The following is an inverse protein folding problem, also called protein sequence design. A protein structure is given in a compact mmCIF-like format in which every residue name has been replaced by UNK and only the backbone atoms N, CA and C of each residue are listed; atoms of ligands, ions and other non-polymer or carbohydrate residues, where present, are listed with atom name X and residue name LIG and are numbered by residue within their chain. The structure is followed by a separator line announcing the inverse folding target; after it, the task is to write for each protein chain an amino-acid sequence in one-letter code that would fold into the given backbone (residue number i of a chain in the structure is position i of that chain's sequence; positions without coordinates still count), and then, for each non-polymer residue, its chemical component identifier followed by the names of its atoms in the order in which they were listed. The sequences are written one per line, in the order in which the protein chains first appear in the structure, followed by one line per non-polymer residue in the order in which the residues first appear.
data_IF_093675328987
#
_entry.id   IF_093675328987
#
_cell.length_a   1.000
_cell.length_b   1.000
_cell.length_c   1.000
_cell.angle_alpha   90.00
_cell.angle_beta   90.00
_cell.angle_gamma   90.00
#
_symmetry.space_group_name_H-M   'P 1'
#
loop_
_entity.id
_entity.type
_entity.pdbx_description
1 polymer ?
#
# COMPACT_ATOMS: atom_id res chain seq x y z
N UNK A 1 -13.35 21.67 -24.85
CA UNK A 1 -12.43 21.46 -23.55
C UNK A 1 -13.50 21.95 -22.46
N UNK A 2 -13.71 20.84 -21.77
CA UNK A 2 -14.74 20.65 -20.33
C UNK A 2 -13.95 21.63 -19.05
N UNK A 3 -12.73 22.75 -19.49
CA UNK A 3 -11.99 22.95 -18.34
C UNK A 3 -10.56 22.41 -17.73
N UNK A 4 -10.62 22.54 -16.44
CA UNK A 4 -9.90 21.05 -15.77
C UNK A 4 -10.86 20.69 -14.61
N UNK A 5 -11.42 19.90 -15.31
CA UNK A 5 -12.65 18.63 -15.42
C UNK A 5 -12.31 16.97 -15.74
N UNK A 6 -12.49 16.14 -14.66
CA UNK A 6 -12.18 14.90 -15.77
C UNK A 6 -12.67 14.42 -16.70
N UNK A 7 -13.78 15.49 -17.20
CA UNK A 7 -15.04 15.04 -18.12
C UNK A 7 -14.13 15.47 -19.38
N UNK A 8 -14.44 14.57 -20.42
CA UNK A 8 -14.16 14.86 -21.72
C UNK A 8 -15.61 14.35 -22.80
N UNK A 9 -16.27 15.51 -23.54
CA UNK A 9 -16.80 15.40 -24.76
C UNK A 9 -16.55 14.41 -25.81
N UNK A 10 -16.91 13.65 -26.07
CA UNK A 10 -17.16 12.98 -27.24
C UNK A 10 -17.66 13.27 -28.75
N UNK A 11 -18.56 13.90 -28.22
CA UNK A 11 -19.49 14.01 -29.51
C UNK A 11 -20.03 15.65 -29.08
N UNK A 12 -20.06 16.08 -29.83
CA UNK A 12 -21.07 17.70 -29.35
C UNK A 12 -21.94 17.97 -30.59
N UNK A 13 -23.36 17.69 -30.52
CA UNK A 13 -24.04 18.03 -31.35
C UNK A 13 -24.99 19.44 -30.85
N UNK A 14 -24.99 20.38 -31.94
CA UNK A 14 -25.40 21.83 -31.75
C UNK A 14 -26.55 21.88 -33.00
N UNK A 15 -27.94 22.08 -31.90
CA UNK A 15 -29.45 22.22 -32.79
C UNK A 15 -29.92 23.84 -32.32
N UNK A 16 -30.37 24.43 -33.21
CA UNK A 16 -30.84 25.53 -32.82
C UNK A 16 -32.19 25.74 -33.56
N UNK A 17 -33.17 26.42 -32.79
CA UNK A 17 -34.84 27.03 -33.61
C UNK A 17 -35.00 28.02 -34.60
N UNK A 18 -33.46 29.10 -34.11
CA UNK A 18 -33.73 30.54 -34.48
C UNK A 18 -32.02 30.93 -34.29
N UNK A 19 -32.46 31.95 -34.73
CA UNK A 19 -30.86 32.76 -34.47
C UNK A 19 -30.95 33.39 -33.31
N UNK A 20 -30.24 32.96 -32.46
CA UNK A 20 -29.92 33.34 -31.15
C UNK A 20 -28.82 34.00 -30.65
N UNK A 21 -28.18 34.90 -29.98
CA UNK A 21 -27.38 35.52 -29.76
C UNK A 21 -26.89 34.63 -28.05
N UNK A 22 -26.26 34.14 -28.19
CA UNK A 22 -25.43 33.85 -26.84
C UNK A 22 -23.94 33.72 -26.55
N UNK A 23 -24.01 34.97 -25.57
CA UNK A 23 -22.70 35.16 -24.90
C UNK A 23 -21.49 34.35 -24.65
N UNK A 24 -20.78 34.41 -24.63
CA UNK A 24 -19.53 33.43 -24.41
C UNK A 24 -19.06 33.18 -23.11
N UNK A 25 -19.43 34.36 -22.23
CA UNK A 25 -19.99 33.72 -20.56
C UNK A 25 -20.82 33.43 -20.38
N UNK A 26 -22.05 33.01 -20.91
CA UNK A 26 -23.15 32.64 -20.54
C UNK A 26 -22.92 30.99 -20.77
N UNK A 27 -22.77 30.89 -21.81
CA UNK A 27 -21.99 29.55 -22.23
C UNK A 27 -21.24 29.07 -21.51
N UNK A 28 -20.24 29.18 -20.99
CA UNK A 28 -18.92 29.15 -19.94
C UNK A 28 -19.73 28.86 -18.76
N UNK A 29 -20.52 29.54 -18.34
CA UNK A 29 -21.30 29.36 -17.05
C UNK A 29 -22.36 28.33 -16.69
N UNK A 30 -23.10 28.29 -17.79
CA UNK A 30 -23.64 26.82 -18.35
C UNK A 30 -22.97 25.32 -18.08
N UNK A 31 -22.13 25.51 -19.01
CA UNK A 31 -20.83 24.41 -18.73
C UNK A 31 -20.74 23.86 -17.41
N UNK A 32 -19.72 25.22 -16.46
CA UNK A 32 -19.78 25.07 -15.30
C UNK A 32 -20.65 24.05 -14.95
N UNK A 33 -21.91 24.72 -14.04
CA UNK A 33 -23.05 24.14 -13.74
C UNK A 33 -23.78 22.69 -13.89
N UNK A 34 -23.08 22.77 -15.09
CA UNK A 34 -23.93 21.22 -16.00
C UNK A 34 -22.81 20.30 -15.03
N UNK A 35 -22.00 20.83 -14.98
CA UNK A 35 -20.30 19.79 -14.98
C UNK A 35 -21.18 19.74 -13.19
N UNK A 36 -20.88 20.80 -12.18
CA UNK A 36 -20.92 20.76 -10.98
C UNK A 36 -22.09 19.74 -10.68
N UNK A 37 -23.68 20.07 -11.73
CA UNK A 37 -24.76 19.38 -10.94
C UNK A 37 -24.56 17.47 -11.55
N UNK A 38 -23.64 17.56 -12.55
CA UNK A 38 -23.00 15.89 -12.91
C UNK A 38 -22.18 15.08 -12.02
N UNK A 39 -21.12 15.91 -11.39
CA UNK A 39 -20.33 15.85 -9.84
C UNK A 39 -21.19 15.48 -9.31
N UNK A 40 -22.46 16.13 -8.38
CA UNK A 40 -23.08 15.96 -7.75
C UNK A 40 -23.81 14.86 -7.31
N UNK A 41 -24.51 14.57 -8.68
CA UNK A 41 -25.50 13.42 -8.86
C UNK A 41 -24.58 12.09 -8.95
N UNK A 42 -23.70 12.11 -9.70
CA UNK A 42 -22.43 10.72 -9.58
C UNK A 42 -22.35 10.57 -7.88
N UNK A 43 -22.02 11.69 -6.92
CA UNK A 43 -21.53 11.43 -6.00
C UNK A 43 -23.06 10.74 -5.20
N UNK A 44 -24.16 11.14 -5.29
CA UNK A 44 -25.40 10.96 -4.66
C UNK A 44 -25.92 9.60 -5.10
N UNK A 45 -25.80 9.28 -6.34
CA UNK A 45 -26.32 8.28 -6.78
C UNK A 45 -25.04 7.05 -6.72
N UNK A 46 -23.86 7.48 -6.32
CA UNK A 46 -22.97 6.23 -6.21
C UNK A 46 -23.43 5.32 -5.23
N UNK A 47 -24.05 4.20 -5.54
CA UNK A 47 -23.76 2.78 -4.75
C UNK A 47 -22.58 1.97 -4.68
N UNK A 48 -21.92 1.43 -3.69
CA UNK A 48 -20.62 0.68 -3.53
C UNK A 48 -21.75 -0.55 -3.67
N UNK A 49 -21.17 -1.81 -4.55
CA UNK A 49 -21.52 -3.12 -5.00
C UNK A 49 -20.67 -3.33 -3.33
N UNK A 50 -21.74 -3.93 -2.47
CA UNK A 50 -21.59 -4.61 -1.40
C UNK A 50 -21.44 -6.13 -1.75
N UNK A 51 -19.96 -7.21 -2.09
CA UNK A 51 -19.99 -8.23 -1.88
C UNK A 51 -20.43 -9.05 -0.31
N UNK A 52 -21.22 -10.02 -0.82
CA UNK A 52 -21.93 -10.90 0.46
C UNK A 52 -21.07 -11.40 0.71
N UNK A 53 -20.23 -11.57 2.43
CA UNK A 53 -19.17 -12.17 2.48
C UNK A 53 -20.11 -13.49 2.80
N UNK A 54 -18.88 -14.51 2.21
CA UNK A 54 -19.31 -15.65 2.96
C UNK A 54 -18.02 -16.64 3.88
N UNK A 55 -18.65 -17.29 4.85
CA UNK A 55 -17.42 -17.87 5.31
C UNK A 55 -16.97 -18.91 4.78
N UNK A 56 -15.72 -19.48 4.66
CA UNK A 56 -15.16 -20.33 4.24
C UNK A 56 -14.58 -21.29 5.49
N UNK A 57 -14.41 -23.07 5.18
CA UNK A 57 -13.83 -23.45 5.85
C UNK A 57 -12.35 -23.82 5.50
N UNK A 58 -11.70 -23.30 4.83
CA UNK A 58 -10.33 -23.63 4.37
C UNK A 58 -9.64 -23.22 5.39
N UNK A 59 -8.49 -24.54 6.03
CA UNK A 59 -7.25 -24.21 6.39
C UNK A 59 -6.31 -23.47 6.58
N UNK A 60 -5.56 -22.57 6.91
CA UNK A 60 -4.81 -21.73 7.12
C UNK A 60 -3.53 -23.00 6.84
N UNK A 61 -2.67 -21.98 5.97
CA UNK A 61 -1.75 -22.46 5.51
C UNK A 61 -0.56 -23.71 6.82
N UNK A 62 -0.61 -22.29 8.22
CA UNK A 62 0.57 -22.11 9.37
C UNK A 62 -0.53 -22.66 10.56
N UNK A 63 0.04 -23.52 11.43
CA UNK A 63 -0.65 -23.38 12.60
C UNK A 63 -0.30 -22.63 14.00
N UNK A 64 1.16 -21.47 13.10
CA UNK A 64 1.67 -20.82 14.78
C UNK A 64 1.67 -19.65 13.49
N UNK A 65 1.03 -18.05 14.13
CA UNK A 65 1.50 -16.85 13.77
C UNK A 65 2.30 -16.11 14.83
N UNK A 66 3.11 -15.76 14.27
CA UNK A 66 4.18 -14.89 14.74
C UNK A 66 3.82 -13.58 14.51
N UNK A 67 4.45 -12.41 15.24
CA UNK A 67 4.42 -10.50 15.00
C UNK A 67 4.09 -10.55 13.83
N UNK A 68 4.98 -11.20 12.58
CA UNK A 68 4.43 -10.57 11.10
C UNK A 68 3.60 -11.34 10.44
N UNK A 69 2.46 -11.85 11.10
CA UNK A 69 1.27 -12.03 10.97
C UNK A 69 0.22 -10.97 10.97
N UNK A 70 0.88 -9.68 11.64
CA UNK A 70 0.33 -8.49 11.80
C UNK A 70 -1.00 -8.49 12.60
N UNK A 71 -1.36 -9.18 13.55
CA UNK A 71 -2.79 -9.52 13.73
C UNK A 71 -3.07 -8.27 15.13
N UNK A 72 -3.63 -7.58 14.66
CA UNK A 72 -4.09 -5.97 15.26
C UNK A 72 -4.98 -5.95 16.21
N UNK A 73 -6.05 -7.32 15.91
CA UNK A 73 -7.52 -6.81 16.96
C UNK A 73 -7.74 -8.71 17.07
N UNK A 74 -8.77 -8.52 17.72
CA UNK A 74 -9.60 -9.91 18.13
C UNK A 74 -10.33 -10.67 16.87
N UNK A 75 -10.59 -10.26 15.97
CA UNK A 75 -11.36 -10.44 15.09
C UNK A 75 -10.40 -10.91 14.17
N UNK A 76 -9.51 -10.13 14.05
CA UNK A 76 -8.31 -10.46 12.98
C UNK A 76 -7.82 -12.58 13.58
N UNK A 77 -7.64 -12.00 15.04
CA UNK A 77 -7.34 -13.48 15.67
C UNK A 77 -8.16 -14.71 15.76
N UNK A 78 -9.35 -14.13 16.06
CA UNK A 78 -10.88 -15.47 15.70
C UNK A 78 -10.71 -15.91 14.52
N UNK A 79 -10.37 -15.19 13.30
CA UNK A 79 -10.67 -15.53 11.94
C UNK A 79 -9.54 -16.19 11.80
N UNK A 80 -8.17 -15.99 12.14
CA UNK A 80 -7.16 -16.96 12.20
C UNK A 80 -7.28 -18.74 12.92
N UNK A 81 -8.24 -18.37 14.24
CA UNK A 81 -8.49 -19.37 15.26
C UNK A 81 -9.08 -20.72 14.16
N UNK A 82 -10.37 -19.85 13.57
CA UNK A 82 -11.36 -20.36 12.99
C UNK A 82 -10.92 -21.42 11.69
N UNK A 83 -9.54 -20.83 10.84
CA UNK A 83 -9.14 -21.40 9.84
C UNK A 83 -8.05 -22.19 10.27
N UNK A 84 -8.24 -22.59 11.83
CA UNK A 84 -6.66 -23.58 12.64
C UNK A 84 -5.60 -23.22 13.02
N UNK A 85 -5.29 -22.02 12.97
CA UNK A 85 -4.33 -21.32 13.77
C UNK A 85 -4.31 -21.18 15.33
N UNK A 86 -3.31 -22.62 15.97
CA UNK A 86 -3.40 -22.47 17.27
C UNK A 86 -2.82 -21.49 17.43
N UNK A 87 -1.72 -20.69 17.57
CA UNK A 87 -1.40 -19.89 18.27
C UNK A 87 -1.07 -18.50 17.47
N UNK A 88 -1.32 -17.77 17.99
CA UNK A 88 -1.66 -16.10 17.06
C UNK A 88 -1.07 -15.28 18.03
N UNK A 89 0.34 -14.81 17.71
CA UNK A 89 0.49 -13.29 18.07
C UNK A 89 0.28 -12.31 17.92
N UNK A 90 0.40 -11.19 19.04
CA UNK A 90 0.03 -10.09 18.81
C UNK A 90 0.84 -9.14 17.76
N UNK A 91 0.62 -8.35 16.93
CA UNK A 91 1.20 -7.13 16.05
C UNK A 91 2.54 -6.82 16.92
N UNK A 92 3.36 -6.44 16.01
CA UNK A 92 4.66 -5.65 16.50
C UNK A 92 4.25 -4.46 17.19
N UNK A 93 3.35 -3.53 16.80
CA UNK A 93 3.11 -2.24 17.34
C UNK A 93 2.03 -2.80 18.60
N UNK A 94 1.45 -3.43 18.92
CA UNK A 94 0.89 -3.94 20.32
C UNK A 94 1.89 -4.58 20.99
N UNK A 95 2.23 -5.55 20.93
CA UNK A 95 3.81 -6.06 21.98
C UNK A 95 5.31 -6.10 20.80
N UNK A 96 5.89 -5.71 21.31
CA UNK A 96 7.27 -5.08 20.91
C UNK A 96 8.04 -6.69 20.90
N UNK A 97 8.87 -7.24 20.08
CA UNK A 97 9.37 -8.38 20.39
C UNK A 97 10.79 -8.10 19.88
N UNK A 98 11.48 -8.92 20.96
CA UNK A 98 13.33 -8.15 20.90
C UNK A 98 13.83 -8.93 19.41
N UNK A 99 14.85 -7.68 18.98
CA UNK A 99 15.51 -8.18 17.78
C UNK A 99 14.45 -8.41 16.58
N UNK A 100 13.30 -7.94 16.67
CA UNK A 100 11.95 -7.97 15.49
C UNK A 100 12.69 -7.50 13.77
N UNK A 101 12.48 -8.29 13.12
CA UNK A 101 12.16 -8.05 11.94
C UNK A 101 11.54 -7.37 11.56
N UNK A 102 11.96 -5.36 11.29
CA UNK A 102 11.01 -4.59 11.09
C UNK A 102 10.69 -4.78 9.25
N UNK A 103 11.69 -4.75 8.36
CA UNK A 103 11.55 -5.17 6.78
C UNK A 103 12.09 -6.25 6.62
N UNK A 104 12.04 -6.90 5.47
CA UNK A 104 12.51 -7.30 4.36
C UNK A 104 12.86 -6.65 3.32
N UNK A 105 14.04 -6.65 2.56
CA UNK A 105 14.42 -6.23 1.36
C UNK A 105 14.99 -6.73 0.70
N UNK A 106 14.38 -6.99 -0.81
CA UNK A 106 14.80 -7.95 -1.77
C UNK A 106 16.19 -6.57 -2.35
N UNK A 107 16.40 -5.52 -2.23
CA UNK A 107 17.45 -4.38 -2.32
C UNK A 107 18.31 -4.90 -1.42
N UNK A 108 19.56 -5.58 -2.22
CA UNK A 108 20.78 -5.59 -0.77
C UNK A 108 21.60 -4.57 -0.37
N UNK A 109 21.94 -3.68 0.15
CA UNK A 109 23.30 -3.22 0.15
C UNK A 109 24.51 -3.61 0.08
N UNK A 110 25.25 -4.67 0.20
CA UNK A 110 26.13 -5.51 -0.03
C UNK A 110 26.30 -5.89 -1.64
N UNK A 111 25.14 -5.86 -2.25
CA UNK A 111 25.01 -6.07 -3.72
C UNK A 111 25.11 -4.60 -4.28
N UNK A 112 24.75 -3.94 -3.59
CA UNK A 112 24.81 -2.46 -4.43
C UNK A 112 26.20 -2.15 -4.62
N UNK A 113 27.02 -1.93 -3.27
CA UNK A 113 28.11 -1.30 -2.69
C UNK A 113 29.34 -2.33 -3.57
N UNK A 114 28.74 -3.24 -4.48
CA UNK A 114 29.57 -4.39 -5.07
C UNK A 114 30.69 -5.57 -3.84
N UNK A 115 29.79 -5.59 -2.60
CA UNK A 115 30.48 -6.68 -2.09
C UNK A 115 29.72 -7.81 -1.21
N UNK A 116 28.85 -7.86 -2.49
CA UNK A 116 28.09 -9.68 -2.25
C UNK A 116 29.15 -10.80 -2.66
N UNK A 117 28.52 -11.38 -1.53
CA UNK A 117 30.09 -12.63 -1.24
C UNK A 117 29.60 -13.81 -2.58
N UNK A 118 28.56 -13.85 -2.70
CA UNK A 118 27.98 -14.51 -3.75
C UNK A 118 27.92 -14.47 -5.26
N UNK A 119 27.62 -13.27 -5.29
CA UNK A 119 27.44 -12.74 -6.99
C UNK A 119 28.76 -12.25 -7.18
N UNK A 120 29.36 -11.51 -6.30
CA UNK A 120 30.37 -10.51 -7.28
C UNK A 120 31.89 -10.58 -6.47
N UNK A 121 31.72 -11.98 -4.87
CA UNK A 121 32.64 -12.78 -4.31
C UNK A 121 33.66 -11.50 -4.14
N UNK A 122 33.09 -10.63 -3.55
CA UNK A 122 34.04 -9.53 -2.93
C UNK A 122 33.56 -9.43 -1.55
N UNK A 123 34.83 -9.28 -0.87
CA UNK A 123 34.43 -9.06 0.98
C UNK A 123 34.16 -7.28 1.01
N UNK A 124 33.42 -7.11 1.74
CA UNK A 124 33.17 -5.49 2.12
C UNK A 124 34.54 -5.37 3.07
N UNK A 125 35.19 -3.71 2.73
CA UNK A 125 36.04 -3.53 3.88
C UNK A 125 35.55 -3.01 5.14
N UNK A 126 34.44 -3.17 5.44
CA UNK A 126 33.51 -2.65 7.04
C UNK A 126 32.91 -4.17 7.37
N UNK A 127 33.85 -3.76 8.71
CA UNK A 127 33.17 -4.99 9.86
C UNK A 127 31.98 -4.70 9.72
N UNK A 128 31.07 -5.89 10.26
CA UNK A 128 29.75 -6.08 10.57
C UNK A 128 29.70 -5.69 11.78
N UNK A 129 28.63 -5.53 12.98
CA UNK A 129 27.25 -5.25 12.21
C UNK A 129 26.90 -3.76 11.37
N UNK A 130 26.32 -3.60 10.04
CA UNK A 130 25.88 -2.77 9.63
C UNK A 130 24.91 -1.83 9.91
N UNK A 131 24.87 -0.57 9.92
CA UNK A 131 23.40 0.14 10.69
C UNK A 131 22.93 1.06 9.34
N UNK A 132 21.88 1.56 9.19
CA UNK A 132 20.96 1.90 8.42
C UNK A 132 20.92 3.47 9.84
N UNK A 133 20.98 4.55 9.42
CA UNK A 133 20.61 5.56 10.41
C UNK A 133 19.68 6.55 9.81
N UNK A 134 18.40 6.53 10.36
CA UNK A 134 17.24 7.93 9.89
C UNK A 134 17.77 8.94 10.25
N UNK A 135 17.08 10.04 9.39
CA UNK A 135 16.72 11.33 9.78
C UNK A 135 17.23 12.07 11.40
N UNK A 136 16.11 11.07 11.96
CA UNK A 136 16.32 11.71 13.55
C UNK A 136 17.01 10.61 14.27
N UNK A 137 18.29 10.36 13.76
CA UNK A 137 19.15 9.45 14.58
C UNK A 137 18.94 8.05 14.83
N UNK A 138 17.53 7.23 14.54
CA UNK A 138 17.72 6.05 14.91
C UNK A 138 18.41 5.32 14.37
N UNK A 139 18.53 4.07 14.87
CA UNK A 139 19.96 3.08 14.82
C UNK A 139 18.74 1.90 14.34
N UNK A 140 18.87 1.01 12.83
CA UNK A 140 18.35 0.45 12.19
C UNK A 140 19.50 -0.69 12.20
N UNK A 141 19.78 -2.15 12.88
CA UNK A 141 20.53 -2.93 12.31
C UNK A 141 20.45 -3.69 11.28
N UNK A 142 21.42 -3.89 10.57
CA UNK A 142 21.10 -4.92 9.34
C UNK A 142 21.80 -6.15 9.30
N UNK A 143 20.32 -7.60 8.87
CA UNK A 143 20.99 -8.70 8.46
C UNK A 143 21.10 -8.98 7.46
N UNK A 144 22.11 -10.17 6.81
CA UNK A 144 22.15 -10.67 5.30
C UNK A 144 22.00 -12.00 5.11
N UNK A 145 20.58 -12.46 4.83
CA UNK A 145 20.26 -13.62 4.54
C UNK A 145 20.60 -14.06 3.01
N UNK A 146 21.61 -14.56 2.57
CA UNK A 146 22.31 -14.33 1.57
C UNK A 146 21.75 -15.57 0.99
N UNK A 147 21.56 -16.92 1.48
CA UNK A 147 20.66 -17.90 0.60
C UNK A 147 19.66 -17.71 0.27
N UNK A 148 18.74 -16.85 0.60
CA UNK A 148 17.36 -16.43 0.25
C UNK A 148 17.80 -14.89 -0.35
N UNK A 149 19.01 -14.14 -0.73
CA UNK A 149 18.75 -12.90 -1.63
C UNK A 149 18.24 -11.58 -0.38
N UNK A 150 18.52 -11.94 0.41
CA UNK A 150 17.31 -10.92 1.25
C UNK A 150 17.91 -10.05 2.54
N UNK A 151 17.86 -9.01 2.58
CA UNK A 151 18.50 -7.77 3.83
C UNK A 151 17.08 -7.58 4.67
N UNK A 152 17.31 -7.95 5.89
CA UNK A 152 16.90 -7.38 7.16
C UNK A 152 17.32 -6.78 7.71
N UNK A 153 16.27 -5.51 7.78
CA UNK A 153 16.37 -5.03 8.75
C UNK A 153 15.43 -4.99 10.46
N UNK A 154 16.37 -4.47 11.25
CA UNK A 154 15.91 -4.69 12.82
C UNK A 154 15.80 -3.52 13.37
N UNK A 155 15.46 -3.30 14.59
CA UNK A 155 15.43 -2.03 15.22
C UNK A 155 16.77 -2.80 16.20
N UNK A 156 17.69 -1.60 16.67
CA UNK A 156 19.07 -1.37 17.08
C UNK A 156 18.93 -1.23 18.76
N UNK A 157 18.98 -1.77 19.52
CA UNK A 157 18.99 -1.60 20.75
C UNK A 157 19.88 -0.25 20.84
#
# INVERSE_FOLDING_TARGET
KLGNTPFEAKEIEISFTGNWFLPASVLADFRRQAIDRLITARRINYRQELSVWKSTNHAFPQTTLTYLGNVMNTRAASFYQEHGVQQVAAAYEKEAVEDAVLMFCKHCLRYSMGWCPIHQRVRSPYKEPYYLVSNDGKRFRLEFDCKNCQMKVKAAQ
#
